data_IF_619272277689
#
_entry.id   IF_619272277689
#
_cell.length_a   1.000
_cell.length_b   1.000
_cell.length_c   1.000
_cell.angle_alpha   90.00
_cell.angle_beta   90.00
_cell.angle_gamma   90.00
#
_symmetry.space_group_name_H-M   'P 1'
#
loop_
_entity.id
_entity.type
_entity.pdbx_description
1 polymer ?
#
# COMPACT_ATOMS: atom_id res chain seq x y z
N UNK A 1 7.55 0.29 -24.73
CA UNK A 1 6.86 0.84 -23.57
C UNK A 1 6.22 -0.22 -22.16
N UNK A 2 5.91 -1.33 -22.78
CA UNK A 2 5.09 -2.41 -21.62
C UNK A 2 5.95 -2.36 -20.70
N UNK A 3 8.07 -2.74 -21.12
CA UNK A 3 8.55 -2.79 -20.03
C UNK A 3 9.04 -1.39 -19.08
N UNK A 4 8.98 -0.42 -19.78
CA UNK A 4 9.36 0.60 -18.46
C UNK A 4 8.21 0.63 -18.10
N UNK A 5 6.78 0.77 -17.98
CA UNK A 5 5.73 0.60 -17.54
C UNK A 5 6.13 -0.48 -16.45
N UNK A 6 6.49 -1.40 -16.38
CA UNK A 6 6.54 -2.60 -15.50
C UNK A 6 7.34 -2.46 -14.70
N UNK A 7 8.83 -1.81 -15.03
CA UNK A 7 9.80 -1.26 -13.59
C UNK A 7 8.89 -0.51 -12.79
N UNK A 8 8.05 0.73 -13.24
CA UNK A 8 8.03 1.99 -12.15
C UNK A 8 6.47 1.21 -11.72
N UNK A 9 5.26 0.15 -12.51
CA UNK A 9 4.13 0.35 -11.65
C UNK A 9 3.93 -0.09 -10.55
N UNK A 10 5.34 -1.14 -9.77
CA UNK A 10 5.55 -1.30 -8.26
C UNK A 10 5.75 0.20 -7.51
N UNK A 11 6.34 0.59 -7.81
CA UNK A 11 6.68 1.85 -7.22
C UNK A 11 5.43 3.51 -6.83
N UNK A 12 4.99 3.39 -8.51
CA UNK A 12 3.55 4.13 -8.29
C UNK A 12 2.46 3.52 -7.44
N UNK A 13 2.24 2.17 -7.84
CA UNK A 13 0.90 1.76 -6.86
C UNK A 13 1.45 1.89 -5.46
N UNK A 14 2.29 1.74 -4.82
CA UNK A 14 3.00 1.58 -3.65
C UNK A 14 3.02 3.48 -3.10
N UNK A 15 3.36 4.09 -4.33
CA UNK A 15 3.24 5.98 -3.80
C UNK A 15 1.96 6.51 -3.70
N UNK A 16 0.93 5.64 -4.99
CA UNK A 16 -0.55 6.00 -4.44
C UNK A 16 -1.20 6.06 -3.92
N UNK A 17 -0.91 4.27 -3.11
CA UNK A 17 -1.32 3.79 -2.01
C UNK A 17 -1.33 5.02 -0.49
N UNK A 18 0.53 4.71 -0.50
CA UNK A 18 0.90 5.17 0.74
C UNK A 18 0.17 7.08 0.89
N UNK A 19 -0.32 7.62 -0.46
CA UNK A 19 -0.72 8.81 -0.38
C UNK A 19 -1.85 8.90 -0.33
N UNK A 20 -2.71 8.05 -0.66
CA UNK A 20 -4.58 7.75 -0.12
C UNK A 20 -4.66 7.52 1.60
N UNK A 21 -3.48 6.63 1.91
CA UNK A 21 -3.91 6.63 3.45
C UNK A 21 -3.56 7.85 4.44
N UNK A 22 -2.45 7.88 4.25
CA UNK A 22 -2.41 9.74 4.89
C UNK A 22 -3.31 10.53 4.63
N UNK A 23 -3.61 10.78 3.36
CA UNK A 23 -5.10 11.65 2.90
C UNK A 23 -6.14 10.97 3.89
N UNK A 24 -5.97 9.71 4.05
CA UNK A 24 -7.36 9.19 4.97
C UNK A 24 -7.11 9.58 6.37
N UNK A 25 -5.72 9.19 6.53
CA UNK A 25 -5.62 9.61 7.54
C UNK A 25 -5.68 10.96 8.86
N UNK A 26 -5.69 12.05 7.28
CA UNK A 26 -6.16 13.51 8.05
C UNK A 26 -7.72 13.83 8.04
N UNK A 27 -8.15 12.87 6.86
CA UNK A 27 -9.80 13.04 6.71
C UNK A 27 -10.26 12.43 8.18
N UNK A 28 -9.73 11.51 8.72
CA UNK A 28 -10.06 10.59 10.01
C UNK A 28 -9.89 11.21 10.81
N UNK A 29 -8.94 12.03 11.17
CA UNK A 29 -8.84 12.99 12.54
C UNK A 29 -9.68 14.07 12.79
N UNK A 30 -9.59 14.97 11.12
CA UNK A 30 -10.65 15.98 10.92
C UNK A 30 -12.48 16.00 11.17
N UNK A 31 -12.37 14.35 10.96
CA UNK A 31 -13.52 14.02 10.86
C UNK A 31 -14.23 13.50 12.49
N UNK A 32 -13.41 13.57 13.16
CA UNK A 32 -13.33 13.15 14.96
C UNK A 32 -13.28 11.39 14.93
N UNK A 33 -12.93 10.70 14.09
CA UNK A 33 -13.33 9.28 14.20
C UNK A 33 -12.72 8.25 15.16
N UNK A 34 -11.69 9.18 16.14
CA UNK A 34 -11.01 8.64 17.25
C UNK A 34 -12.07 8.43 18.25
N UNK A 35 -13.15 9.80 18.10
CA UNK A 35 -14.01 9.66 19.11
C UNK A 35 -15.41 8.52 19.09
N UNK A 36 -15.30 8.34 18.32
CA UNK A 36 -16.20 7.25 17.70
C UNK A 36 -15.85 5.83 17.81
N UNK A 37 -16.61 5.22 18.60
CA UNK A 37 -16.25 3.49 19.39
C UNK A 37 -17.18 2.81 18.37
N UNK A 38 -16.41 1.60 18.34
CA UNK A 38 -17.13 0.32 17.57
C UNK A 38 -16.30 -0.71 18.29
N UNK A 39 -16.85 -1.53 18.10
CA UNK A 39 -16.66 -2.96 19.00
C UNK A 39 -15.31 -3.42 19.86
N UNK A 40 -14.80 -2.06 20.44
CA UNK A 40 -13.55 -2.05 21.55
C UNK A 40 -12.73 -1.76 20.86
N UNK A 41 -12.71 -0.87 19.58
CA UNK A 41 -11.53 -0.05 18.91
C UNK A 41 -12.34 1.06 18.71
N UNK A 42 -11.56 2.30 18.20
CA UNK A 42 -12.20 3.63 17.22
C UNK A 42 -12.43 3.50 16.10
N UNK A 43 -13.61 4.11 15.38
CA UNK A 43 -13.94 4.30 13.67
C UNK A 43 -12.12 4.44 12.95
N UNK A 44 -12.01 5.20 13.88
CA UNK A 44 -10.47 5.62 12.95
C UNK A 44 -9.18 4.21 13.44
N UNK A 45 -9.50 3.58 14.06
CA UNK A 45 -8.53 2.43 14.22
C UNK A 45 -9.39 1.47 13.18
N UNK A 46 -10.16 1.04 12.82
CA UNK A 46 -11.25 -0.08 12.14
C UNK A 46 -11.16 0.48 10.88
N UNK A 47 -10.89 1.93 10.49
CA UNK A 47 -10.66 2.04 9.50
C UNK A 47 -8.96 2.23 8.83
N UNK A 48 -8.33 2.42 9.37
CA UNK A 48 -7.19 2.74 9.47
C UNK A 48 -6.52 1.09 8.99
N UNK A 49 -6.64 -0.04 10.17
CA UNK A 49 -6.68 -1.72 10.03
C UNK A 49 -6.62 -2.00 8.44
N UNK A 50 -8.35 -1.48 8.05
CA UNK A 50 -8.77 -2.00 6.74
C UNK A 50 -8.30 -1.29 6.11
N UNK A 51 -7.66 -0.36 5.75
CA UNK A 51 -7.64 0.43 4.93
C UNK A 51 -5.71 0.20 4.59
N UNK A 52 -4.80 -0.37 5.78
CA UNK A 52 -3.49 -0.78 5.57
C UNK A 52 -3.66 -2.58 5.29
N UNK A 53 -4.72 -3.47 4.86
CA UNK A 53 -4.68 -4.24 4.31
C UNK A 53 -5.27 -4.58 3.00
N UNK A 54 -5.64 -3.69 2.72
CA UNK A 54 -6.45 -3.44 1.41
C UNK A 54 -5.39 -2.74 0.65
N UNK A 55 -4.35 -1.61 1.10
CA UNK A 55 -2.80 -1.48 1.00
C UNK A 55 -2.04 -2.74 0.49
N UNK A 56 -1.81 -3.50 1.33
CA UNK A 56 -0.68 -4.59 0.88
C UNK A 56 -1.45 -5.58 -0.07
N UNK A 57 -2.69 -6.10 0.21
CA UNK A 57 -3.31 -6.79 -0.65
C UNK A 57 -3.28 -6.34 -2.38
N UNK A 58 -3.21 -4.92 -2.40
CA UNK A 58 -2.80 -4.42 -3.68
C UNK A 58 -1.72 -4.52 -4.09
N UNK A 59 -0.39 -4.62 -2.95
CA UNK A 59 0.62 -4.93 -3.57
C UNK A 59 1.12 -6.21 -3.64
N UNK A 60 0.41 -6.91 -3.03
CA UNK A 60 0.81 -8.45 -2.79
C UNK A 60 0.27 -8.63 -4.72
N UNK A 61 -0.92 -8.06 -4.54
CA UNK A 61 -1.25 -7.93 -6.20
C UNK A 61 -0.79 -7.94 -7.46
N UNK A 62 0.02 -7.04 -7.13
CA UNK A 62 0.81 -6.54 -8.37
C UNK A 62 2.05 -7.40 -8.37
N UNK A 63 2.41 -7.53 -7.15
CA UNK A 63 4.27 -8.70 -7.25
C UNK A 63 2.92 -9.91 -7.97
N UNK A 64 1.89 -10.86 -7.89
CA UNK A 64 1.45 -11.46 -8.28
C UNK A 64 0.85 -11.48 -9.44
N UNK A 65 0.69 -10.07 -9.84
CA UNK A 65 0.49 -10.26 -11.84
C UNK A 65 1.96 -10.07 -12.59
N UNK A 66 2.86 -9.90 -11.88
CA UNK A 66 4.23 -9.55 -12.31
C UNK A 66 4.90 -10.89 -12.72
N UNK A 67 4.45 -11.85 -11.78
CA UNK A 67 5.09 -13.29 -12.22
C UNK A 67 4.19 -14.14 -12.58
N UNK A 68 3.01 -13.29 -13.09
CA UNK A 68 2.09 -14.13 -14.18
C UNK A 68 2.74 -14.48 -15.67
N UNK A 69 2.37 -15.45 -16.24
CA UNK A 69 3.39 -15.48 -17.64
C UNK A 69 2.11 -14.74 -18.76
N UNK A 70 1.19 -14.10 -17.86
CA UNK A 70 0.52 -12.99 -18.79
C UNK A 70 0.89 -11.31 -18.58
N UNK A 71 2.14 -11.57 -18.17
CA UNK A 71 2.66 -9.89 -18.10
C UNK A 71 4.53 -10.07 -18.31
N UNK A 72 4.40 -11.94 -18.85
CA UNK A 72 5.99 -11.74 -18.84
C UNK A 72 6.73 -11.01 -19.77
N UNK A 73 7.86 -10.76 -19.63
CA UNK A 73 8.78 -9.66 -20.73
C UNK A 73 9.70 -10.37 -21.22
N UNK A 74 9.92 -10.21 -22.51
CA UNK A 74 10.85 -10.91 -23.33
C UNK A 74 12.65 -11.05 -22.79
N UNK A 75 13.15 -9.59 -22.11
CA UNK A 75 13.94 -9.52 -21.27
C UNK A 75 14.04 -10.32 -19.45
N UNK A 76 14.76 -10.72 -19.37
CA UNK A 76 14.82 -11.74 -18.32
C UNK A 76 15.74 -10.26 -17.17
N UNK A 77 16.48 -9.57 -17.50
CA UNK A 77 16.31 -8.21 -16.43
C UNK A 77 15.77 -7.27 -16.27
N UNK A 78 14.82 -7.05 -17.38
CA UNK A 78 13.49 -6.36 -16.88
C UNK A 78 12.61 -6.86 -15.67
N UNK A 79 12.41 -8.53 -16.32
CA UNK A 79 11.57 -8.82 -14.94
C UNK A 79 12.60 -9.06 -13.83
N UNK A 80 13.63 -9.32 -13.49
CA UNK A 80 14.39 -9.56 -12.24
C UNK A 80 13.77 -7.86 -11.64
N UNK A 81 14.15 -6.96 -12.26
CA UNK A 81 14.51 -5.57 -11.73
C UNK A 81 12.92 -5.28 -11.06
N UNK A 82 12.28 -5.67 -11.88
CA UNK A 82 10.52 -5.29 -11.85
C UNK A 82 10.21 -6.41 -10.57
N UNK A 83 10.38 -7.42 -10.13
CA UNK A 83 9.92 -8.33 -8.87
C UNK A 83 11.18 -7.51 -7.72
N UNK A 84 12.37 -6.83 -7.62
CA UNK A 84 13.20 -6.73 -7.15
C UNK A 84 12.08 -4.69 -6.45
N UNK A 85 11.65 -4.59 -7.14
CA UNK A 85 11.29 -2.77 -7.06
C UNK A 85 9.74 -3.75 -6.57
N UNK A 86 8.83 -4.57 -6.76
CA UNK A 86 7.84 -5.12 -6.21
C UNK A 86 7.84 -5.52 -4.62
N UNK A 87 8.96 -6.06 -4.69
CA UNK A 87 9.34 -6.76 -3.01
C UNK A 87 9.78 -5.32 -2.58
N UNK A 88 10.76 -4.30 -2.95
CA UNK A 88 10.96 -3.12 -2.41
C UNK A 88 9.67 -2.23 -1.75
N UNK A 89 8.68 -2.48 -2.69
CA UNK A 89 7.24 -1.57 -2.74
C UNK A 89 6.47 -2.46 -1.62
N UNK A 90 6.52 -3.55 -1.40
CA UNK A 90 5.91 -4.29 -0.32
C UNK A 90 6.54 -4.05 1.00
N UNK A 91 7.62 -4.12 0.91
CA UNK A 91 8.92 -3.85 2.66
C UNK A 91 8.59 -2.35 2.57
N UNK A 92 8.77 -1.31 1.97
CA UNK A 92 8.22 -0.24 2.37
C UNK A 92 6.93 -0.10 2.56
N UNK A 93 6.01 -0.14 1.90
CA UNK A 93 4.93 -0.48 2.40
C UNK A 93 4.61 -0.83 4.09
N UNK A 94 4.71 -1.95 4.14
CA UNK A 94 4.92 -2.63 5.40
C UNK A 94 5.30 -1.94 6.64
N UNK A 95 6.71 -1.68 6.12
CA UNK A 95 6.94 -0.89 7.39
C UNK A 95 6.76 0.84 7.67
N UNK A 96 6.20 1.62 6.53
CA UNK A 96 5.76 3.11 6.65
C UNK A 96 4.52 3.09 6.39
N UNK A 97 3.26 2.35 6.88
CA UNK A 97 2.05 1.92 6.73
C UNK A 97 1.62 1.64 8.38
N UNK A 98 2.80 0.95 9.19
CA UNK A 98 2.54 0.05 10.55
C UNK A 98 2.39 1.29 11.59
N UNK A 99 3.03 2.49 10.97
CA UNK A 99 3.18 3.66 12.20
C UNK A 99 1.65 4.41 12.48
N UNK A 100 1.43 4.14 11.25
CA UNK A 100 -0.33 4.77 11.41
C UNK A 100 -1.26 4.15 12.32
N UNK A 101 -0.97 2.89 12.35
CA UNK A 101 -1.57 1.78 13.72
C UNK A 101 -1.44 2.15 15.06
N UNK A 102 -0.12 1.72 14.71
CA UNK A 102 0.71 2.18 16.06
C UNK A 102 0.41 3.01 17.02
N UNK A 103 0.61 4.77 16.44
CA UNK A 103 0.66 5.83 17.07
C UNK A 103 -0.41 6.32 16.86
N UNK A 104 -1.06 7.34 18.18
CA UNK A 104 -2.28 8.18 18.01
C UNK A 104 -1.87 9.24 17.42
N UNK A 105 -2.49 9.29 16.34
CA UNK A 105 -2.02 10.51 15.65
C UNK A 105 -2.73 11.81 15.37
N UNK A 106 -4.07 11.80 16.27
CA UNK A 106 -4.91 12.65 15.90
C UNK A 106 -5.01 13.31 17.64
N UNK A 107 -4.32 14.55 17.87
CA UNK A 107 -4.07 15.51 19.12
C UNK A 107 -5.47 16.56 18.91
#
# INVERSE_FOLDING_TARGET
>A
MKDVARIVIAMLVWLAVFSALYGLEGVGCAAGWHRIPINGATLFQAAMTLAFFVALLILVAVLVALRSPRFRSASPFVAHISIILAVAALVAGAWTLFPALALSHCA
#
